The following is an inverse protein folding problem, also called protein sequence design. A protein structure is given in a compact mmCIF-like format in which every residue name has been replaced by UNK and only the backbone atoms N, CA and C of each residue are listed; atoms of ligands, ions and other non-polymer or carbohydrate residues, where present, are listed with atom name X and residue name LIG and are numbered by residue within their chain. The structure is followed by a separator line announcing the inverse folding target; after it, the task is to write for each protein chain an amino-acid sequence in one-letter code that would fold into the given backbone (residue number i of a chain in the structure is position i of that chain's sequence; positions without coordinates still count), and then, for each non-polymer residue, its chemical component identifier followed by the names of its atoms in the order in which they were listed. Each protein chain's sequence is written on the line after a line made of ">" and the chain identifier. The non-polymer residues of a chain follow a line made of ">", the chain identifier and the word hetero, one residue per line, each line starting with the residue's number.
data_IF_671438047816
#
_entry.id   IF_671438047816
#
_cell.length_a   1.000
_cell.length_b   1.000
_cell.length_c   1.000
_cell.angle_alpha   90.00
_cell.angle_beta   90.00
_cell.angle_gamma   90.00
#
_symmetry.space_group_name_H-M   'P 1'
#
loop_
_entity.id
_entity.type
_entity.pdbx_description
1 polymer ?
#
# COMPACT_ATOMS: atom_id res chain seq x y z
N UNK A 1 -28.46 -7.29 2.20
CA UNK A 1 -27.59 -7.94 2.10
C UNK A 1 -26.71 -6.59 2.31
N UNK A 2 -25.47 -6.76 3.61
CA UNK A 2 -24.74 -5.38 4.51
C UNK A 2 -24.22 -4.78 3.12
N UNK A 3 -24.49 -3.70 2.29
CA UNK A 3 -23.35 -3.26 1.50
C UNK A 3 -22.22 -2.75 2.30
N UNK A 4 -20.87 -3.30 3.01
CA UNK A 4 -19.75 -3.29 3.45
C UNK A 4 -19.15 -2.14 2.56
N UNK A 5 -19.46 -0.92 3.08
CA UNK A 5 -18.99 0.35 2.21
C UNK A 5 -17.50 0.62 2.86
N UNK A 6 -16.70 -0.33 2.30
CA UNK A 6 -14.98 -0.14 2.38
C UNK A 6 -14.98 1.31 1.91
N UNK A 7 -14.42 1.82 3.26
CA UNK A 7 -13.91 3.29 3.32
C UNK A 7 -12.72 3.40 2.76
N UNK A 8 -12.28 3.53 1.93
CA UNK A 8 -11.45 4.11 0.99
C UNK A 8 -11.25 5.32 1.44
N UNK A 9 -9.86 4.52 2.01
CA UNK A 9 -9.17 5.31 3.50
C UNK A 9 -8.05 6.73 2.98
N UNK A 10 -7.32 6.11 1.66
CA UNK A 10 -6.27 6.77 1.10
C UNK A 10 -5.94 6.62 -0.15
N UNK A 11 -5.84 7.46 -1.30
CA UNK A 11 -5.05 7.24 -2.16
C UNK A 11 -4.00 8.21 -2.37
N UNK A 12 -2.56 7.72 -2.85
CA UNK A 12 -1.98 8.17 -3.21
C UNK A 12 -1.10 8.19 -4.25
N UNK A 13 -0.37 8.90 -5.14
CA UNK A 13 0.45 8.88 -6.27
C UNK A 13 2.30 9.02 -5.97
N UNK A 14 2.60 7.93 -6.01
CA UNK A 14 4.00 7.22 -5.62
C UNK A 14 4.63 7.22 -6.60
N UNK A 15 5.92 8.49 -7.12
CA UNK A 15 7.05 8.23 -7.77
C UNK A 15 7.97 7.19 -7.25
N UNK A 16 8.73 6.77 -8.51
CA UNK A 16 9.68 5.64 -8.23
C UNK A 16 10.56 6.44 -7.35
N UNK A 17 11.77 5.74 -6.34
CA UNK A 17 12.52 6.06 -5.04
C UNK A 17 12.29 6.91 -4.08
N UNK A 18 10.55 6.99 -4.22
CA UNK A 18 10.08 7.92 -3.09
C UNK A 18 9.57 7.14 -1.85
N UNK A 19 9.74 7.61 -0.82
CA UNK A 19 8.87 7.65 0.62
C UNK A 19 7.83 7.91 0.68
N UNK A 20 6.72 7.98 1.04
CA UNK A 20 5.93 8.62 1.78
C UNK A 20 5.46 8.13 2.77
N UNK A 21 4.63 8.84 3.97
CA UNK A 21 4.07 8.80 4.87
C UNK A 21 2.55 8.53 4.88
N UNK A 22 1.38 7.29 5.33
CA UNK A 22 0.37 7.42 5.06
C UNK A 22 0.46 6.91 6.52
N UNK A 23 -1.11 7.99 7.35
CA UNK A 23 -1.49 7.72 8.74
C UNK A 23 -2.85 6.90 8.23
N UNK A 24 -2.55 5.35 8.74
CA UNK A 24 -3.94 4.74 8.89
C UNK A 24 -4.28 4.46 9.98
N UNK A 25 -5.32 4.78 10.97
CA UNK A 25 -5.45 5.06 12.55
C UNK A 25 -5.43 3.42 13.24
N UNK A 26 -6.41 2.82 12.12
CA UNK A 26 -6.69 1.29 12.06
C UNK A 26 -5.44 0.00 11.31
N UNK A 27 -4.64 0.97 10.42
CA UNK A 27 -3.99 0.19 9.80
C UNK A 27 -4.61 -0.63 8.93
N UNK A 28 -3.81 -1.03 7.28
CA UNK A 28 -4.47 -1.41 6.65
C UNK A 28 -4.68 -2.94 6.90
N UNK A 29 -5.96 -3.18 6.50
CA UNK A 29 -6.31 -4.26 5.85
C UNK A 29 -6.27 -4.95 4.34
N UNK A 30 -6.42 -4.18 3.75
CA UNK A 30 -6.12 -4.22 1.71
C UNK A 30 -5.25 -3.16 1.69
N UNK A 31 -4.37 -3.20 0.99
CA UNK A 31 -3.82 -2.72 -0.19
C UNK A 31 -3.58 -3.00 -1.14
N UNK A 32 -3.96 -1.73 -2.55
CA UNK A 32 -4.01 -2.11 -3.71
C UNK A 32 -3.11 -1.03 -4.63
N UNK A 33 -2.24 -1.73 -5.48
CA UNK A 33 -1.24 -0.99 -5.99
C UNK A 33 -1.38 -1.28 -7.41
N UNK A 34 -2.42 -0.10 -7.85
CA UNK A 34 -2.14 0.23 -9.95
C UNK A 34 -1.18 0.51 -10.10
N UNK A 35 -0.51 0.09 -11.18
CA UNK A 35 -0.17 0.39 -11.96
C UNK A 35 -0.44 1.03 -13.45
N UNK A 36 -0.61 2.45 -13.65
CA UNK A 36 -1.42 2.84 -14.61
C UNK A 36 0.11 3.45 -15.38
N UNK A 37 0.93 3.19 -15.37
CA UNK A 37 1.78 3.54 -16.24
C UNK A 37 3.16 2.41 -16.51
N UNK A 38 2.23 0.99 -16.06
CA UNK A 38 2.83 0.31 -17.05
C UNK A 38 4.89 -0.18 -16.34
N UNK A 39 5.27 0.20 -14.86
CA UNK A 39 6.05 0.05 -14.75
C UNK A 39 6.64 -1.19 -14.21
N UNK A 40 7.84 -1.72 -13.70
CA UNK A 40 8.12 -2.49 -12.95
C UNK A 40 8.69 -2.04 -11.52
N UNK A 41 8.63 -3.20 -10.40
CA UNK A 41 9.30 -2.64 -9.24
C UNK A 41 8.27 -3.53 -7.77
N UNK A 42 9.04 -2.92 -6.46
CA UNK A 42 7.95 -3.08 -5.15
C UNK A 42 7.70 -2.12 -4.35
N UNK A 43 6.47 -2.06 -4.05
CA UNK A 43 6.13 -1.26 -2.83
C UNK A 43 6.56 -2.20 -1.57
N UNK A 44 6.93 -1.39 -1.07
CA UNK A 44 7.71 -1.73 0.81
C UNK A 44 6.62 -0.99 1.61
N UNK A 45 6.08 -1.65 2.49
CA UNK A 45 5.96 -0.79 3.84
C UNK A 45 5.57 -1.73 4.92
N UNK A 46 5.65 -0.70 6.40
CA UNK A 46 5.48 -1.48 7.51
C UNK A 46 4.99 -1.07 8.60
N UNK A 47 3.72 -1.87 8.91
CA UNK A 47 2.39 -2.12 9.99
C UNK A 47 3.62 -2.57 11.45
N UNK A 48 3.38 -1.46 11.90
CA UNK A 48 4.13 -1.51 13.43
C UNK A 48 5.70 -2.39 13.09
N UNK A 49 6.20 -3.26 13.44
CA UNK A 49 7.25 -3.77 13.39
C UNK A 49 7.54 -4.68 12.35
N UNK A 50 6.08 -5.11 11.57
CA UNK A 50 6.66 -6.32 10.57
C UNK A 50 6.43 -5.45 9.51
N UNK A 51 7.24 -5.99 8.60
CA UNK A 51 7.18 -5.13 6.80
C UNK A 51 6.67 -6.52 6.20
N UNK A 52 6.16 -5.60 5.11
CA UNK A 52 5.38 -6.03 4.08
C UNK A 52 5.76 -5.82 2.63
N UNK A 53 6.03 -6.48 1.28
CA UNK A 53 6.08 -6.35 0.46
C UNK A 53 4.80 -6.43 -0.70
N UNK A 54 4.62 -5.58 -1.55
CA UNK A 54 3.74 -6.38 -2.89
C UNK A 54 4.64 -5.58 -4.07
N UNK A 55 4.73 -6.26 -4.87
CA UNK A 55 5.67 -6.74 -6.31
C UNK A 55 4.12 -5.91 -7.35
N UNK A 56 4.80 -5.36 -8.06
CA UNK A 56 3.86 -4.24 -9.47
C UNK A 56 4.82 -4.79 -10.68
N UNK A 57 4.52 -5.54 -11.81
CA UNK A 57 4.70 -6.01 -12.76
C UNK A 57 4.01 -5.46 -14.13
N UNK A 58 4.92 -4.60 -15.36
CA UNK A 58 4.52 -4.78 -16.77
C UNK A 58 3.18 -5.68 -16.66
N UNK A 59 2.26 -4.97 -17.03
CA UNK A 59 0.92 -5.80 -18.04
C UNK A 59 -0.27 -6.24 -16.92
N UNK A 60 0.47 -5.95 -15.73
CA UNK A 60 -0.40 -6.14 -14.59
C UNK A 60 -0.94 -4.65 -14.35
N UNK A 61 -2.15 -4.73 -14.11
CA UNK A 61 -2.84 -3.34 -13.99
C UNK A 61 -2.55 -3.04 -12.75
N UNK A 62 -3.22 -3.51 -11.86
CA UNK A 62 -3.52 -3.75 -10.26
C UNK A 62 -2.83 -5.21 -9.88
N UNK A 63 -2.15 -5.46 -8.37
CA UNK A 63 -2.03 -5.64 -7.26
C UNK A 63 -2.52 -5.76 -6.43
N UNK A 64 -3.07 -6.72 -5.64
CA UNK A 64 -3.68 -6.73 -4.43
C UNK A 64 -2.70 -7.59 -2.90
N UNK A 65 -2.69 -7.23 -2.43
CA UNK A 65 -1.89 -7.24 -0.64
C UNK A 65 -2.79 -7.27 0.36
N UNK A 66 -3.90 -8.20 0.95
CA UNK A 66 -4.45 -8.75 2.09
C UNK A 66 -3.63 -8.74 3.35
N UNK A 67 -3.70 -8.20 4.00
CA UNK A 67 -2.84 -8.06 5.78
C UNK A 67 -3.86 -8.09 6.68
N UNK A 68 -3.47 -9.71 7.01
CA UNK A 68 -4.28 -9.46 8.54
C UNK A 68 -3.21 -8.84 9.55
N UNK A 69 -3.61 -7.09 9.62
CA UNK A 69 -3.09 -6.47 10.74
C UNK A 69 -3.52 -7.40 12.53
N UNK A 70 -2.85 -7.91 13.31
CA UNK A 70 -2.77 -8.61 14.79
C UNK A 70 -3.49 -6.90 14.99
N UNK A 71 -4.81 -7.11 15.76
CA UNK A 71 -5.42 -6.10 16.74
C UNK A 71 -4.64 -5.38 17.64
N UNK A 72 -3.86 -4.55 17.43
CA UNK A 72 -2.72 -3.85 18.40
C UNK A 72 -3.90 -2.66 19.35
N UNK A 73 -3.78 -2.48 20.33
CA UNK A 73 -4.35 -1.68 21.39
C UNK A 73 -4.09 -0.18 21.10
N UNK A 74 -2.89 0.23 20.64
CA UNK A 74 -2.14 1.80 20.62
C UNK A 74 -2.76 2.01 18.90
N UNK A 75 -3.64 2.92 18.78
CA UNK A 75 -3.80 3.51 16.70
C UNK A 75 -2.98 4.22 16.74
N UNK A 76 -1.52 5.01 17.46
CA UNK A 76 -0.40 5.65 17.09
C UNK A 76 0.47 4.68 16.95
N UNK A 77 0.51 3.58 16.65
CA UNK A 77 1.76 2.91 16.14
C UNK A 77 1.89 2.15 14.86
N UNK A 78 0.36 2.77 13.94
CA UNK A 78 0.35 2.80 12.76
C UNK A 78 1.01 3.79 12.08
N UNK A 79 2.38 4.15 11.82
CA UNK A 79 3.00 4.43 10.79
C UNK A 79 3.53 4.04 9.85
N UNK A 80 3.12 4.20 8.66
CA UNK A 80 3.27 3.52 7.36
C UNK A 80 4.31 4.48 6.32
N UNK A 81 5.12 3.85 5.55
CA UNK A 81 6.13 4.32 5.17
C UNK A 81 5.73 3.64 4.12
N UNK A 82 5.38 3.71 2.86
CA UNK A 82 5.18 3.31 1.73
C UNK A 82 6.63 3.79 1.16
N UNK A 83 7.28 2.97 0.33
CA UNK A 83 8.70 3.16 -0.90
C UNK A 83 8.33 2.74 -2.00
N UNK A 84 8.24 3.15 -3.11
CA UNK A 84 8.36 2.71 -4.54
C UNK A 84 9.80 2.44 -4.80
N UNK A 85 10.37 1.32 -4.51
CA UNK A 85 11.60 0.48 -4.59
C UNK A 85 11.90 0.48 -6.46
N UNK A 86 11.88 0.79 -7.37
CA UNK A 86 12.15 0.61 -8.93
C UNK A 86 13.24 -0.92 -8.81
N UNK A 87 12.78 -1.83 -10.12
CA UNK A 87 13.44 -2.97 -10.66
C UNK A 87 14.96 -2.69 -10.82
N UNK A 88 16.26 -2.97 -10.21
CA UNK A 88 17.58 -2.61 -10.85
C UNK A 88 17.40 -2.39 -12.46
N UNK A 89 17.96 -1.59 -12.55
CA UNK A 89 18.12 -1.50 -13.96
C UNK A 89 16.53 -0.83 -15.69
N UNK A 90 15.62 -0.62 -14.02
CA UNK A 90 14.31 -0.16 -14.42
C UNK A 90 14.27 1.35 -13.75
N UNK A 91 13.33 2.45 -14.63
CA UNK A 91 12.84 3.82 -14.35
C UNK A 91 12.27 3.82 -12.79
N UNK A 92 11.88 2.48 -12.55
CA UNK A 92 10.33 2.50 -11.83
C UNK A 92 9.47 3.34 -12.73
N UNK A 93 8.06 3.16 -12.20
CA UNK A 93 7.10 4.01 -12.57
C UNK A 93 6.39 4.43 -11.48
N UNK A 94 5.80 5.66 -11.48
CA UNK A 94 4.85 6.29 -10.39
C UNK A 94 3.36 5.28 -10.36
N UNK A 95 3.14 4.81 -9.49
CA UNK A 95 1.89 3.98 -9.00
C UNK A 95 0.91 4.80 -8.42
N UNK A 96 -0.28 4.28 -7.96
CA UNK A 96 -1.54 4.47 -7.09
C UNK A 96 -1.22 3.70 -6.45
N UNK A 97 -1.44 4.12 -4.92
CA UNK A 97 -1.49 2.91 -3.76
C UNK A 97 -3.12 3.58 -2.99
N UNK A 98 -3.96 2.40 -3.22
CA UNK A 98 -4.79 2.71 -2.05
C UNK A 98 -5.06 1.52 -1.08
N UNK A 99 -4.96 1.64 0.29
CA UNK A 99 -5.52 1.13 1.51
C UNK A 99 -7.00 1.33 1.96
N UNK A 100 -7.31 0.22 2.60
CA UNK A 100 -8.52 0.37 3.35
C UNK A 100 -8.20 -0.42 4.59
N UNK A 101 -8.91 0.65 5.53
CA UNK A 101 -8.47 0.21 6.50
C UNK A 101 -9.38 -0.28 7.33
N UNK A 102 -9.64 -1.02 8.55
CA UNK A 102 -10.88 -2.39 8.66
C UNK A 102 -11.59 -1.81 9.54
N UNK A 103 -11.68 -0.45 10.08
CA UNK A 103 -12.52 0.11 11.10
C UNK A 103 -13.63 0.64 10.82
N UNK A 104 -14.96 0.00 11.10
CA UNK A 104 -15.84 1.17 10.80
C UNK A 104 -16.08 2.15 12.14
#
# INVERSE_FOLDING_TARGET
>A
MSSESVLKITSNEMPAGQTKPIKLPGGPNKITVYNPNNGDGKIKFKVSFTEYSIEYHPGIPSTVLDIIVPAFPNPDDYYFCFMNEPTPGTDGKTVRVECDDLRP
#
